data_IF_815164202091
#
_entry.id   IF_815164202091
#
_cell.length_a   1.000
_cell.length_b   1.000
_cell.length_c   1.000
_cell.angle_alpha   90.00
_cell.angle_beta   90.00
_cell.angle_gamma   90.00
#
_symmetry.space_group_name_H-M   'P 1'
#
loop_
_entity.id
_entity.type
_entity.pdbx_description
1 polymer ?
#
# COMPACT_ATOMS: atom_id res chain seq x y z
N UNK A 1 20.77 -34.90 -29.66
CA UNK A 1 19.46 -35.11 -28.91
C UNK A 1 20.01 -34.22 -27.79
N UNK A 2 19.89 -33.05 -27.38
CA UNK A 2 19.98 -31.85 -26.36
C UNK A 2 18.64 -32.28 -25.47
N UNK A 3 19.34 -32.69 -24.65
CA UNK A 3 18.18 -32.56 -23.69
C UNK A 3 18.52 -31.21 -22.49
N UNK A 4 18.06 -30.28 -22.65
CA UNK A 4 17.95 -28.73 -21.83
C UNK A 4 17.27 -29.27 -20.32
N UNK A 5 17.79 -29.12 -19.33
CA UNK A 5 17.68 -29.75 -18.40
C UNK A 5 16.26 -28.55 -17.82
N UNK A 6 14.88 -29.47 -17.64
CA UNK A 6 14.16 -28.70 -16.52
C UNK A 6 13.91 -27.76 -15.63
N UNK A 7 13.57 -26.44 -15.92
CA UNK A 7 14.06 -25.35 -14.84
C UNK A 7 12.58 -26.17 -13.41
N UNK A 8 13.66 -26.53 -12.74
CA UNK A 8 12.63 -26.58 -11.30
C UNK A 8 12.07 -25.63 -11.00
N UNK A 9 10.80 -25.90 -10.82
CA UNK A 9 9.97 -24.82 -10.01
C UNK A 9 10.12 -24.92 -8.75
N UNK A 10 10.60 -23.88 -7.95
CA UNK A 10 10.57 -23.95 -6.31
C UNK A 10 9.31 -23.86 -6.05
N UNK A 11 9.28 -25.47 -5.60
CA UNK A 11 7.73 -25.13 -4.77
C UNK A 11 7.99 -23.99 -3.43
N UNK A 12 6.67 -23.29 -3.30
CA UNK A 12 6.32 -22.62 -2.51
C UNK A 12 6.47 -23.07 -1.14
N UNK A 13 7.17 -23.05 -0.30
CA UNK A 13 7.16 -23.71 0.59
C UNK A 13 6.65 -22.58 1.73
N UNK A 14 5.35 -23.48 2.52
CA UNK A 14 4.34 -22.83 2.88
C UNK A 14 4.54 -22.62 4.74
N UNK A 15 4.87 -21.70 5.05
CA UNK A 15 5.23 -21.18 5.81
C UNK A 15 4.44 -21.96 7.37
N UNK A 16 4.73 -21.95 8.22
CA UNK A 16 4.25 -22.56 9.56
C UNK A 16 3.60 -21.35 9.97
N UNK A 17 2.70 -21.34 10.88
CA UNK A 17 1.92 -20.21 11.21
C UNK A 17 1.06 -20.49 12.59
N UNK A 18 1.30 -20.27 13.61
CA UNK A 18 0.57 -20.09 14.87
C UNK A 18 -0.35 -19.46 15.09
N UNK A 19 -1.55 -20.03 15.59
CA UNK A 19 -2.57 -19.50 15.83
C UNK A 19 -2.58 -18.44 17.79
N UNK A 20 -2.96 -17.57 17.25
CA UNK A 20 -2.90 -16.36 18.41
C UNK A 20 -3.89 -16.45 19.51
N UNK A 21 -4.84 -17.09 19.01
CA UNK A 21 -6.45 -17.11 19.54
C UNK A 21 -6.17 -17.47 21.27
N UNK A 22 -6.66 -17.17 22.18
CA UNK A 22 -6.49 -17.76 23.34
C UNK A 22 -6.66 -18.75 24.00
N UNK A 23 -5.76 -19.78 24.57
CA UNK A 23 -5.71 -20.95 24.77
C UNK A 23 -5.73 -21.72 23.76
N UNK A 24 -5.18 -21.43 22.34
CA UNK A 24 -5.00 -21.85 21.25
C UNK A 24 -3.77 -22.28 20.72
N UNK A 25 -2.73 -23.75 20.43
CA UNK A 25 -1.80 -24.37 20.25
C UNK A 25 -1.41 -24.48 18.53
N UNK A 26 -2.43 -24.58 17.66
CA UNK A 26 -3.01 -24.50 16.41
C UNK A 26 -1.37 -24.37 15.59
N UNK A 27 -0.99 -25.07 14.87
CA UNK A 27 0.13 -24.77 13.70
C UNK A 27 -0.36 -24.90 12.24
N UNK A 28 -0.79 -23.67 11.41
CA UNK A 28 -1.43 -24.28 10.23
C UNK A 28 -0.48 -23.82 9.35
N UNK A 29 -0.42 -24.78 8.11
CA UNK A 29 0.43 -24.56 7.23
C UNK A 29 0.17 -23.49 5.89
N UNK A 30 0.89 -22.09 6.03
CA UNK A 30 0.10 -21.36 5.36
C UNK A 30 -0.98 -20.40 5.50
N UNK A 31 -1.36 -19.12 4.83
CA UNK A 31 -2.01 -17.79 5.12
C UNK A 31 -3.70 -18.90 5.31
N UNK A 32 -3.64 -19.49 4.49
CA UNK A 32 -5.21 -19.75 3.95
C UNK A 32 -5.84 -20.99 4.76
N UNK A 33 -5.08 -21.28 5.77
CA UNK A 33 -5.32 -22.57 5.95
C UNK A 33 -5.72 -21.79 8.08
N UNK A 34 -4.66 -21.16 8.11
CA UNK A 34 -4.75 -20.10 9.49
C UNK A 34 -6.35 -19.22 9.40
N UNK A 35 -6.56 -18.60 7.87
CA UNK A 35 -7.53 -17.73 7.77
C UNK A 35 -8.46 -18.64 8.19
N UNK A 36 -8.75 -19.65 7.60
CA UNK A 36 -10.06 -20.70 8.01
C UNK A 36 -10.25 -21.29 9.37
N UNK A 37 -9.11 -21.28 10.16
CA UNK A 37 -8.73 -22.25 11.24
C UNK A 37 -9.57 -20.74 11.71
N UNK A 38 -9.24 -19.95 11.64
CA UNK A 38 -9.73 -18.45 12.77
C UNK A 38 -10.90 -18.41 12.42
N UNK A 39 -12.18 -18.93 11.15
CA UNK A 39 -13.38 -18.79 11.38
C UNK A 39 -13.86 -19.95 12.22
N UNK A 40 -13.27 -21.04 12.41
CA UNK A 40 -13.77 -21.94 13.18
C UNK A 40 -13.52 -20.58 14.73
N UNK A 41 -13.16 -20.72 15.20
CA UNK A 41 -13.07 -19.63 16.60
C UNK A 41 -14.19 -18.32 16.31
N UNK A 42 -14.07 -17.83 15.47
CA UNK A 42 -15.38 -17.01 15.42
C UNK A 42 -16.55 -17.28 14.99
N UNK A 43 -16.84 -18.39 14.62
CA UNK A 43 -18.36 -19.58 14.85
C UNK A 43 -19.02 -19.53 16.07
N UNK A 44 -17.61 -20.32 17.13
CA UNK A 44 -17.36 -20.86 18.37
C UNK A 44 -18.05 -19.25 19.05
N UNK A 45 -17.50 -18.63 19.31
CA UNK A 45 -17.34 -17.13 19.94
C UNK A 45 -18.74 -16.41 19.56
N UNK A 46 -19.36 -16.14 18.22
CA UNK A 46 -20.21 -15.60 18.43
C UNK A 46 -21.62 -16.90 18.81
N UNK A 47 -21.44 -17.93 18.93
CA UNK A 47 -22.75 -19.05 19.21
C UNK A 47 -22.80 -18.58 20.80
N UNK A 48 -21.03 -18.32 21.30
CA UNK A 48 -21.20 -17.95 22.81
C UNK A 48 -21.76 -16.80 23.00
N UNK A 49 -21.44 -15.59 22.70
CA UNK A 49 -22.16 -13.94 23.16
C UNK A 49 -23.61 -14.11 22.36
N UNK A 50 -24.22 -14.49 21.87
CA UNK A 50 -25.82 -14.61 21.41
C UNK A 50 -26.46 -15.40 22.84
N UNK A 51 -25.99 -16.14 23.65
CA UNK A 51 -26.04 -16.88 24.91
C UNK A 51 -26.23 -16.21 25.97
N UNK A 52 -24.92 -14.83 25.84
CA UNK A 52 -25.32 -13.51 26.67
C UNK A 52 -25.37 -12.55 27.15
N UNK A 53 -25.68 -12.16 25.51
CA UNK A 53 -26.70 -10.72 25.15
C UNK A 53 -25.82 -9.83 25.42
N UNK A 54 -24.81 -9.63 25.54
CA UNK A 54 -23.75 -8.88 25.65
C UNK A 54 -23.53 -7.97 24.07
N UNK A 55 -23.31 -6.64 24.18
CA UNK A 55 -23.57 -5.65 23.20
C UNK A 55 -21.97 -5.17 23.08
N UNK A 56 -20.93 -5.31 23.92
CA UNK A 56 -19.53 -5.45 23.20
C UNK A 56 -18.73 -6.82 22.96
N UNK A 57 -18.39 -6.77 22.34
CA UNK A 57 -17.26 -7.80 21.48
C UNK A 57 -16.01 -7.54 21.46
N UNK A 58 -14.88 -7.92 22.68
CA UNK A 58 -13.87 -8.39 23.09
C UNK A 58 -13.07 -9.20 21.70
N UNK A 59 -11.87 -8.75 21.30
CA UNK A 59 -11.07 -9.34 20.83
C UNK A 59 -9.91 -10.66 21.54
N UNK A 60 -10.06 -11.94 21.56
CA UNK A 60 -9.93 -12.89 22.32
C UNK A 60 -8.12 -13.16 21.55
N UNK A 61 -7.73 -12.51 20.79
CA UNK A 61 -6.12 -12.67 20.14
C UNK A 61 -5.09 -12.30 21.37
N UNK A 62 -4.14 -12.84 22.01
CA UNK A 62 -3.19 -13.06 22.53
C UNK A 62 -2.68 -11.51 22.55
N UNK A 63 -2.34 -10.75 23.83
CA UNK A 63 -2.20 -9.55 23.79
C UNK A 63 -2.78 -8.69 23.21
N UNK A 64 -4.06 -8.85 22.50
CA UNK A 64 -5.07 -7.66 21.99
C UNK A 64 -5.93 -7.20 23.03
N UNK A 65 -6.35 -5.86 22.97
CA UNK A 65 -7.16 -4.85 23.56
C UNK A 65 -8.36 -4.49 23.00
N UNK A 66 -8.38 -4.84 21.62
CA UNK A 66 -9.55 -4.22 21.19
C UNK A 66 -10.77 -4.59 21.02
N UNK A 67 -11.83 -3.97 21.07
CA UNK A 67 -13.15 -3.60 22.02
C UNK A 67 -14.40 -3.10 20.55
N UNK A 68 -15.26 -3.67 20.15
CA UNK A 68 -16.06 -3.17 19.32
C UNK A 68 -17.12 -3.71 19.67
N UNK A 69 -18.53 -3.08 19.51
CA UNK A 69 -20.39 -3.36 19.35
C UNK A 69 -20.70 -3.58 18.14
N UNK A 70 -19.11 -4.02 17.03
CA UNK A 70 -19.71 -4.59 15.71
C UNK A 70 -18.83 -6.00 15.37
N UNK A 71 -20.19 -7.17 15.55
CA UNK A 71 -19.90 -8.31 15.29
C UNK A 71 -19.05 -8.44 13.70
N UNK A 72 -18.82 -8.16 13.05
CA UNK A 72 -18.48 -8.05 11.37
C UNK A 72 -16.67 -7.16 11.78
N UNK A 73 -16.90 -5.96 12.48
CA UNK A 73 -15.57 -5.26 13.02
C UNK A 73 -14.76 -6.12 13.51
N UNK A 74 -15.10 -7.22 14.70
CA UNK A 74 -14.13 -8.38 15.13
C UNK A 74 -13.93 -9.27 14.20
N UNK A 75 -14.56 -9.57 13.42
CA UNK A 75 -14.02 -10.62 12.21
C UNK A 75 -12.94 -9.97 11.67
N UNK A 76 -13.21 -9.15 10.85
CA UNK A 76 -12.21 -8.48 10.19
C UNK A 76 -10.76 -7.88 10.94
N UNK A 77 -11.01 -7.36 12.51
CA UNK A 77 -9.78 -7.54 13.19
C UNK A 77 -9.24 -8.73 13.39
N UNK A 78 -9.91 -9.66 13.72
CA UNK A 78 -9.47 -11.36 13.83
C UNK A 78 -8.42 -11.84 12.75
N UNK A 79 -9.30 -12.04 11.58
CA UNK A 79 -8.57 -12.24 10.15
C UNK A 79 -7.16 -11.36 9.48
N UNK A 80 -7.56 -9.91 10.30
CA UNK A 80 -6.36 -9.15 10.27
C UNK A 80 -4.85 -9.98 10.98
N UNK A 81 -5.82 -10.25 12.38
CA UNK A 81 -4.06 -10.64 13.22
C UNK A 81 -3.17 -12.25 12.29
N UNK A 82 -4.25 -12.89 11.79
CA UNK A 82 -3.58 -14.46 10.99
C UNK A 82 -2.81 -13.34 9.66
N UNK A 83 -3.63 -12.63 9.56
CA UNK A 83 -2.44 -11.61 8.17
C UNK A 83 -1.25 -11.12 8.21
N UNK A 84 -1.29 -10.28 9.34
CA UNK A 84 -0.32 -9.66 10.23
C UNK A 84 0.90 -10.76 10.18
N UNK A 85 0.31 -11.90 11.45
CA UNK A 85 1.11 -12.63 11.84
C UNK A 85 2.21 -13.53 10.11
N UNK A 86 1.47 -13.67 9.40
CA UNK A 86 2.01 -13.85 8.34
C UNK A 86 2.81 -13.21 7.68
N UNK A 87 2.63 -11.50 7.85
CA UNK A 87 3.50 -10.63 7.47
C UNK A 87 5.03 -10.35 8.37
N UNK A 88 4.71 -10.84 9.58
CA UNK A 88 6.01 -10.93 10.78
C UNK A 88 6.88 -11.88 10.53
N UNK A 89 6.28 -12.86 9.97
CA UNK A 89 6.92 -14.03 9.75
C UNK A 89 7.78 -14.02 8.21
N UNK A 90 7.38 -13.51 7.71
CA UNK A 90 7.94 -13.51 6.00
C UNK A 90 9.13 -12.15 6.17
N UNK A 91 8.91 -11.03 6.76
CA UNK A 91 9.65 -10.34 7.23
C UNK A 91 11.34 -10.50 7.78
N UNK A 92 10.60 -11.88 8.66
CA UNK A 92 12.05 -12.65 9.97
C UNK A 92 12.63 -13.34 8.80
N UNK A 93 11.41 -14.03 8.23
CA UNK A 93 12.37 -15.04 7.15
C UNK A 93 13.59 -14.12 5.92
N UNK A 94 12.93 -13.10 5.55
CA UNK A 94 13.98 -12.26 4.69
C UNK A 94 15.05 -11.27 5.45
N UNK A 95 15.13 -11.08 6.89
CA UNK A 95 15.87 -11.08 7.67
C UNK A 95 16.84 -11.98 7.91
N UNK A 96 16.59 -13.20 8.16
CA UNK A 96 17.07 -14.52 8.16
C UNK A 96 18.18 -15.12 7.18
N UNK A 97 17.46 -14.89 5.71
CA UNK A 97 18.20 -14.46 4.57
C UNK A 97 19.16 -13.83 3.97
N UNK A 98 19.42 -12.47 4.68
CA UNK A 98 19.96 -11.26 4.72
C UNK A 98 20.50 -10.63 5.60
N UNK A 99 21.82 -11.94 6.45
CA UNK A 99 22.05 -11.46 7.80
C UNK A 99 23.16 -9.80 7.52
N UNK A 100 23.62 -9.84 6.39
CA UNK A 100 24.32 -8.82 6.02
C UNK A 100 23.78 -7.25 6.53
N UNK A 101 22.45 -7.03 6.25
CA UNK A 101 20.92 -5.88 6.81
C UNK A 101 20.96 -5.63 8.19
N UNK A 102 21.40 -4.60 8.39
CA UNK A 102 21.83 -4.78 10.47
C UNK A 102 19.76 -4.70 10.86
N UNK A 103 19.76 -5.46 11.98
CA UNK A 103 19.02 -5.66 12.92
C UNK A 103 18.12 -3.87 13.21
N UNK A 104 16.67 -4.46 13.09
CA UNK A 104 15.80 -3.70 13.54
C UNK A 104 16.01 -3.00 15.07
N UNK A 105 16.56 -1.50 15.35
CA UNK A 105 16.61 -1.11 16.46
C UNK A 105 15.71 0.04 17.27
N UNK A 106 14.36 -0.26 16.22
CA UNK A 106 13.03 0.76 16.62
C UNK A 106 12.22 -0.21 17.95
N UNK A 107 11.50 0.80 18.91
CA UNK A 107 10.64 0.05 20.04
C UNK A 107 9.71 -1.16 19.42
N UNK A 108 9.29 -2.04 19.71
CA UNK A 108 8.43 -2.98 19.49
C UNK A 108 7.06 -2.17 20.40
N UNK A 109 6.11 -2.17 18.36
CA UNK A 109 4.93 -1.52 19.20
C UNK A 109 4.21 -2.32 18.75
N UNK A 110 3.86 -3.57 18.64
CA UNK A 110 3.04 -4.35 18.07
C UNK A 110 1.42 -4.16 18.05
N UNK A 111 1.33 -3.52 19.80
CA UNK A 111 -0.31 -3.85 20.16
C UNK A 111 -0.91 -2.53 19.28
N UNK A 112 -0.20 -1.79 18.84
CA UNK A 112 -1.00 -0.15 18.65
C UNK A 112 -1.22 -0.20 16.93
N UNK A 113 -0.35 -0.83 15.93
CA UNK A 113 -0.07 -1.24 15.17
C UNK A 113 -0.97 -2.33 13.94
N UNK A 114 -2.56 -3.04 14.64
CA UNK A 114 -3.74 -3.37 13.77
C UNK A 114 -4.03 -1.89 13.02
N UNK A 115 -4.62 -1.86 11.76
CA UNK A 115 -5.45 -0.39 10.94
C UNK A 115 -6.88 -0.74 11.83
N UNK A 116 -7.42 0.50 12.15
CA UNK A 116 -8.78 0.71 11.94
C UNK A 116 -9.26 0.14 10.74
N UNK A 117 -10.52 -1.29 11.13
CA UNK A 117 -10.92 -1.77 9.66
C UNK A 117 -12.85 -1.65 10.04
N UNK A 118 -13.13 -0.12 9.91
CA UNK A 118 -14.61 0.23 9.93
C UNK A 118 -14.95 -0.46 8.77
N UNK A 119 -14.49 -1.14 7.61
CA UNK A 119 -15.28 -1.02 6.47
C UNK A 119 -15.00 -2.44 5.98
N UNK A 120 -16.02 -3.08 4.88
CA UNK A 120 -15.65 -4.52 4.45
C UNK A 120 -14.50 -4.16 3.38
N UNK A 121 -13.80 -5.03 2.86
CA UNK A 121 -12.77 -4.70 1.58
C UNK A 121 -13.81 -5.14 0.73
N UNK A 122 -13.80 -3.84 -0.08
CA UNK A 122 -14.53 -3.72 -1.41
C UNK A 122 -13.64 -4.43 -3.08
N UNK A 123 -14.44 -4.90 -3.95
CA UNK A 123 -13.34 -5.15 -4.83
C UNK A 123 -13.65 -3.76 -6.12
N UNK A 124 -12.38 -3.25 -6.43
CA UNK A 124 -12.73 -2.38 -7.36
C UNK A 124 -12.62 -2.64 -8.76
N UNK A 125 -12.75 -3.84 -9.51
CA UNK A 125 -12.90 -4.53 -10.97
C UNK A 125 -14.23 -4.08 -11.59
N UNK A 126 -13.67 -3.18 -12.70
CA UNK A 126 -15.37 -2.36 -13.00
C UNK A 126 -16.64 -3.29 -13.41
N UNK A 127 -16.74 -4.65 -13.16
CA UNK A 127 -17.60 -5.60 -12.95
C UNK A 127 -17.51 -6.03 -12.04
N UNK A 128 -16.98 -5.81 -10.66
CA UNK A 128 -16.86 -6.98 -9.50
C UNK A 128 -17.61 -5.79 -8.15
N UNK A 129 -18.96 -6.04 -7.56
CA UNK A 129 -19.48 -6.01 -6.39
C UNK A 129 -19.18 -6.64 -5.32
N UNK A 130 -18.50 -6.83 -4.92
CA UNK A 130 -18.62 -8.31 -4.15
C UNK A 130 -17.44 -7.72 -2.97
N UNK A 131 -17.75 -7.76 -1.58
CA UNK A 131 -16.93 -7.16 -0.70
C UNK A 131 -16.75 -8.06 0.48
N UNK A 132 -15.76 -8.31 1.39
CA UNK A 132 -14.96 -9.24 2.03
C UNK A 132 -15.01 -8.91 3.11
N UNK A 133 -14.76 -9.82 4.48
CA UNK A 133 -14.70 -9.32 5.82
C UNK A 133 -13.11 -10.09 5.59
N UNK A 134 -12.74 -11.05 5.04
CA UNK A 134 -11.21 -11.93 5.50
C UNK A 134 -10.46 -11.26 4.15
N UNK A 135 -9.11 -10.57 4.94
CA UNK A 135 -8.49 -9.55 3.76
C UNK A 135 -7.67 -10.83 2.99
N UNK A 136 -7.49 -12.08 3.93
CA UNK A 136 -6.86 -13.17 3.19
C UNK A 136 -8.15 -13.75 1.55
N UNK A 137 -8.68 -13.77 1.78
CA UNK A 137 -10.01 -13.90 0.65
C UNK A 137 -10.09 -12.60 -0.55
N UNK A 138 -10.44 -11.44 0.24
CA UNK A 138 -10.37 -10.46 -1.33
C UNK A 138 -9.35 -10.27 -1.60
N UNK A 139 -7.75 -10.60 -0.93
CA UNK A 139 -6.77 -10.67 -1.93
C UNK A 139 -6.34 -11.90 -3.03
N UNK A 140 -6.53 -13.33 -2.37
CA UNK A 140 -7.21 -14.58 -3.09
C UNK A 140 -8.35 -13.98 -4.34
N UNK A 141 -9.31 -13.38 -4.15
CA UNK A 141 -10.26 -12.84 -5.33
C UNK A 141 -9.60 -11.96 -6.36
N UNK A 142 -9.02 -10.71 -5.76
CA UNK A 142 -8.49 -10.15 -6.99
C UNK A 142 -7.54 -10.54 -7.55
N UNK A 143 -6.89 -11.60 -7.15
CA UNK A 143 -5.97 -12.53 -8.01
C UNK A 143 -6.21 -13.30 -9.05
N UNK A 144 -7.45 -13.77 -8.11
CA UNK A 144 -8.13 -14.63 -9.66
C UNK A 144 -8.97 -13.27 -10.73
N UNK A 145 -9.17 -12.69 -10.29
CA UNK A 145 -9.84 -11.39 -11.32
C UNK A 145 -8.60 -11.52 -12.63
N UNK A 146 -7.06 -11.21 -11.85
CA UNK A 146 -6.01 -11.46 -12.94
C UNK A 146 -5.52 -11.96 -13.58
N UNK A 147 -6.05 -13.37 -12.85
CA UNK A 147 -5.44 -14.66 -13.84
C UNK A 147 -6.20 -15.38 -14.62
N UNK A 148 -7.76 -14.63 -14.85
CA UNK A 148 -8.64 -15.15 -15.53
C UNK A 148 -8.32 -14.03 -16.61
N UNK A 149 -8.02 -12.90 -16.45
CA UNK A 149 -7.99 -11.73 -17.72
C UNK A 149 -6.71 -12.07 -18.48
N UNK A 150 -5.35 -12.67 -17.89
CA UNK A 150 -4.61 -12.93 -18.47
C UNK A 150 -5.06 -14.78 -19.49
N UNK A 151 -5.77 -15.31 -18.90
CA UNK A 151 -6.19 -16.46 -19.67
C UNK A 151 -7.41 -16.49 -20.43
N UNK A 152 -7.72 -15.05 -20.78
CA UNK A 152 -8.98 -14.63 -21.89
C UNK A 152 -8.44 -14.70 -22.76
N UNK A 153 -7.33 -13.86 -22.67
CA UNK A 153 -6.04 -12.79 -24.14
C UNK A 153 -4.99 -14.03 -24.28
N UNK A 154 -4.82 -15.18 -24.02
CA UNK A 154 -4.09 -16.13 -23.98
C UNK A 154 -4.49 -17.23 -24.92
N UNK A 155 -3.23 -16.73 -26.61
CA UNK A 155 -3.94 -17.44 -27.65
C UNK A 155 -2.71 -18.39 -27.61
N UNK A 156 -3.06 -19.55 -28.51
CA UNK A 156 -2.18 -20.62 -28.57
C UNK A 156 -1.02 -19.70 -29.48
N UNK A 157 -0.86 -18.73 -30.04
CA UNK A 157 0.32 -17.78 -30.70
C UNK A 157 0.80 -17.26 -30.31
N UNK A 158 0.03 -16.47 -29.03
CA UNK A 158 0.85 -15.22 -27.74
C UNK A 158 1.32 -16.23 -26.37
N UNK A 159 1.94 -16.42 -26.48
CA UNK A 159 2.22 -17.50 -25.12
C UNK A 159 2.17 -16.30 -24.05
N UNK A 160 2.48 -14.72 -24.25
CA UNK A 160 2.44 -13.96 -23.49
C UNK A 160 1.44 -12.17 -23.79
N UNK A 161 0.19 -12.66 -23.80
CA UNK A 161 -0.30 -11.31 -24.15
C UNK A 161 0.13 -10.29 -23.14
N UNK A 162 -0.49 -9.06 -23.74
CA UNK A 162 -0.15 -8.27 -22.62
C UNK A 162 -1.72 -7.89 -22.13
N UNK A 163 -1.97 -7.52 -21.11
CA UNK A 163 -3.01 -8.01 -20.14
C UNK A 163 -3.21 -6.65 -19.45
N UNK A 164 -4.33 -5.97 -19.95
CA UNK A 164 -4.56 -4.46 -19.47
C UNK A 164 -5.40 -4.85 -17.92
N UNK A 165 -5.34 -3.94 -16.78
CA UNK A 165 -5.90 -3.89 -15.29
C UNK A 165 -7.35 -3.57 -15.85
N UNK A 166 -8.28 -4.28 -15.79
CA UNK A 166 -9.61 -3.95 -15.55
C UNK A 166 -9.94 -3.10 -14.11
N UNK A 167 -9.16 -2.88 -13.33
CA UNK A 167 -9.72 -1.61 -12.19
C UNK A 167 -10.37 -0.58 -12.38
N UNK A 168 -11.01 0.35 -11.74
CA UNK A 168 -11.53 1.55 -11.52
C UNK A 168 -10.59 2.67 -12.38
N UNK A 169 -11.05 3.34 -13.25
CA UNK A 169 -10.02 4.19 -13.38
C UNK A 169 -8.61 3.79 -13.42
N UNK A 170 -8.60 2.59 -14.12
CA UNK A 170 -6.80 2.16 -14.39
C UNK A 170 -6.89 1.59 -16.08
N UNK A 171 -5.82 2.46 -16.25
CA UNK A 171 -5.45 2.19 -18.17
C UNK A 171 -4.32 1.48 -18.00
N UNK A 172 -3.60 0.55 -16.66
CA UNK A 172 -1.91 0.32 -17.24
C UNK A 172 -2.53 -0.88 -17.54
N UNK A 173 -1.41 -1.69 -18.65
CA UNK A 173 -1.15 -3.09 -19.19
C UNK A 173 -0.01 -3.23 -18.75
N UNK A 174 -0.05 -4.56 -19.10
CA UNK A 174 1.10 -5.46 -17.98
C UNK A 174 1.77 -6.72 -19.53
N UNK A 175 2.94 -6.73 -19.47
CA UNK A 175 3.61 -7.70 -20.74
C UNK A 175 3.52 -9.11 -19.70
N UNK A 176 2.73 -9.91 -18.72
CA UNK A 176 2.36 -10.71 -17.98
C UNK A 176 1.76 -10.85 -17.19
N UNK A 177 1.11 -12.10 -16.77
CA UNK A 177 0.58 -12.22 -15.17
C UNK A 177 0.86 -11.98 -13.89
N UNK A 178 2.15 -12.33 -14.21
CA UNK A 178 3.09 -11.78 -12.28
C UNK A 178 3.06 -10.40 -12.37
N UNK A 179 3.34 -9.37 -13.18
CA UNK A 179 3.08 -8.32 -13.51
C UNK A 179 2.07 -7.40 -13.18
N UNK A 180 0.79 -8.28 -13.94
CA UNK A 180 -0.81 -7.72 -13.59
C UNK A 180 -0.92 -7.73 -11.91
N UNK A 181 -0.80 -9.24 -11.26
CA UNK A 181 -0.82 -9.48 -9.79
C UNK A 181 -0.17 -8.39 -9.13
N UNK A 182 1.60 -8.54 -9.36
CA UNK A 182 1.93 -6.92 -8.92
C UNK A 182 1.14 -5.67 -9.10
N UNK A 183 1.03 -5.60 -10.25
CA UNK A 183 0.04 -4.30 -10.34
C UNK A 183 -0.91 -3.96 -9.48
N UNK A 184 -2.10 -5.00 -9.22
CA UNK A 184 -3.11 -4.78 -8.58
C UNK A 184 -2.53 -4.87 -7.03
N UNK A 185 -2.15 -5.65 -6.86
CA UNK A 185 -1.38 -5.36 -4.99
C UNK A 185 -1.29 -3.43 -4.59
N UNK A 186 -1.07 -2.97 -5.58
CA UNK A 186 -1.22 -1.42 -5.87
C UNK A 186 -2.50 -0.59 -5.25
N UNK A 187 -3.49 -1.18 -5.53
CA UNK A 187 -4.72 -0.62 -6.07
C UNK A 187 -5.26 -1.40 -4.34
N UNK A 188 -4.94 -2.43 -3.95
CA UNK A 188 -5.55 -3.21 -2.41
C UNK A 188 -4.86 -2.75 -1.57
N UNK A 189 -3.75 -1.74 -1.92
CA UNK A 189 -2.73 -1.38 -1.31
C UNK A 189 -2.10 -2.59 -0.12
N UNK A 190 -2.25 -4.01 -0.88
CA UNK A 190 -1.50 -5.17 -0.67
C UNK A 190 -0.34 -5.13 0.09
N UNK A 191 0.40 -5.71 1.60
CA UNK A 191 1.27 -5.69 2.11
C UNK A 191 2.09 -6.66 2.08
N UNK A 192 3.70 -6.75 2.10
CA UNK A 192 4.09 -8.74 1.82
C UNK A 192 4.86 -8.85 2.64
N UNK A 193 5.38 -7.82 4.00
CA UNK A 193 6.25 -7.63 4.93
C UNK A 193 6.17 -7.09 6.08
N UNK A 194 6.47 -7.39 7.08
CA UNK A 194 6.27 -6.72 8.27
C UNK A 194 7.78 -6.87 9.21
N UNK A 195 8.01 -5.65 9.51
CA UNK A 195 9.53 -5.73 10.68
C UNK A 195 9.21 -6.50 11.56
N UNK A 196 9.66 -7.73 11.83
CA UNK A 196 9.54 -9.06 12.94
C UNK A 196 9.94 -8.20 14.60
N UNK A 197 10.66 -7.00 14.82
CA UNK A 197 11.16 -6.53 16.13
C UNK A 197 10.06 -5.59 16.36
N UNK A 198 9.88 -4.29 15.27
CA UNK A 198 9.30 -3.42 15.43
C UNK A 198 7.47 -3.55 15.13
N UNK A 199 6.93 -4.00 14.33
CA UNK A 199 5.81 -4.22 13.98
C UNK A 199 5.88 -3.54 12.42
N UNK A 200 6.43 -3.02 12.22
CA UNK A 200 6.54 -2.03 10.70
C UNK A 200 5.57 -2.75 9.81
N UNK A 201 4.97 -2.40 8.95
CA UNK A 201 4.48 -3.06 7.54
C UNK A 201 4.83 -2.00 6.52
N UNK A 202 5.49 -3.13 5.70
CA UNK A 202 5.94 -2.81 3.96
C UNK A 202 5.11 -3.49 2.97
N UNK A 203 5.11 -2.60 2.02
CA UNK A 203 4.63 -3.44 0.53
C UNK A 203 5.58 -4.09 -0.34
N UNK A 204 7.40 -3.67 0.10
CA UNK A 204 7.74 -4.65 -0.54
C UNK A 204 9.37 -5.08 0.30
N UNK A 205 9.69 -6.16 0.26
CA UNK A 205 11.24 -6.24 1.09
C UNK A 205 12.43 -5.14 0.97
N UNK A 206 12.08 -4.67 -0.02
CA UNK A 206 13.48 -3.38 -0.47
C UNK A 206 12.85 -2.46 0.40
N UNK A 207 11.45 -2.09 0.92
CA UNK A 207 11.16 -0.84 1.80
C UNK A 207 11.40 -1.07 3.15
N UNK A 208 11.08 -2.43 3.76
CA UNK A 208 11.65 -3.07 4.74
C UNK A 208 13.26 -2.69 5.17
N UNK A 209 14.35 -3.18 4.03
CA UNK A 209 15.23 -3.50 4.31
C UNK A 209 15.85 -2.04 4.27
N UNK A 210 15.15 -1.07 3.39
CA UNK A 210 15.65 0.46 3.56
C UNK A 210 15.25 1.05 4.92
N UNK A 211 14.05 0.21 5.80
CA UNK A 211 13.60 0.83 6.75
C UNK A 211 14.88 0.18 8.03
N UNK A 212 15.25 -0.74 8.02
CA UNK A 212 16.34 -1.36 8.62
C UNK A 212 17.72 -0.48 8.83
N UNK A 213 18.12 0.04 7.36
CA UNK A 213 19.19 0.63 6.95
C UNK A 213 19.28 2.06 7.60
N UNK A 214 18.10 3.31 7.60
CA UNK A 214 17.90 4.64 7.73
C UNK A 214 17.59 4.38 9.64
N UNK A 215 17.58 3.51 10.81
CA UNK A 215 17.20 3.54 11.52
C UNK A 215 18.66 4.53 12.64
N UNK A 216 18.81 5.47 12.96
CA UNK A 216 19.34 6.32 13.48
C UNK A 216 20.78 5.88 13.78
N UNK A 217 20.53 4.65 14.84
CA UNK A 217 21.66 3.77 15.76
C UNK A 217 22.55 3.16 14.67
N UNK A 218 21.76 2.95 13.29
CA UNK A 218 22.40 1.95 12.12
C UNK A 218 23.09 2.75 11.42
N UNK A 219 22.77 4.41 11.09
CA UNK A 219 23.04 5.72 10.30
C UNK A 219 24.67 5.58 10.77
N UNK A 220 25.64 4.93 10.71
CA UNK A 220 27.12 5.43 11.17
C UNK A 220 27.96 5.32 9.53
N UNK A 221 26.92 4.97 8.59
CA UNK A 221 27.71 4.70 7.08
C UNK A 221 26.55 5.89 6.33
N UNK A 222 26.47 6.73 6.51
CA UNK A 222 25.64 7.71 5.36
C UNK A 222 26.72 7.97 4.41
N UNK A 223 26.08 8.30 2.90
CA UNK A 223 26.29 8.42 1.88
C UNK A 223 26.10 9.85 1.31
N UNK A 224 27.30 10.40 1.89
CA UNK A 224 27.21 12.28 1.37
C UNK A 224 27.18 12.36 0.00
N UNK A 225 25.71 13.31 -0.66
CA UNK A 225 25.86 14.01 -1.91
C UNK A 225 27.21 15.22 -1.75
N UNK A 226 27.99 14.94 -2.76
CA UNK A 226 28.73 16.09 -2.66
C UNK A 226 28.96 17.28 -3.44
N UNK A 227 27.53 17.35 -4.16
CA UNK A 227 26.96 18.47 -4.75
C UNK A 227 26.07 19.45 -4.18
N UNK A 228 24.54 18.59 -3.25
CA UNK A 228 24.25 19.34 -2.35
C UNK A 228 24.28 18.57 -0.86
N UNK A 229 25.16 18.20 -0.13
CA UNK A 229 25.43 17.43 1.18
C UNK A 229 24.61 16.85 1.67
N UNK A 230 23.34 16.34 0.75
CA UNK A 230 22.69 15.35 1.40
C UNK A 230 22.85 14.19 1.77
N UNK A 231 22.53 13.55 2.98
CA UNK A 231 22.75 12.06 3.34
C UNK A 231 21.83 11.16 2.79
N UNK A 232 22.04 9.87 2.23
CA UNK A 232 21.67 8.78 1.68
C UNK A 232 21.91 7.13 2.57
N UNK A 233 21.01 6.17 2.78
CA UNK A 233 21.33 5.34 3.49
C UNK A 233 22.20 4.18 2.47
N UNK A 234 22.30 4.61 1.44
CA UNK A 234 22.62 3.46 0.42
C UNK A 234 23.45 4.31 -0.49
N UNK A 235 24.29 3.70 -1.26
CA UNK A 235 25.08 3.82 -2.46
C UNK A 235 24.19 4.11 -3.67
N UNK A 236 23.44 3.14 -3.60
CA UNK A 236 22.00 3.35 -5.01
C UNK A 236 21.45 4.25 -4.23
N UNK A 237 20.91 4.53 -3.71
CA UNK A 237 20.03 5.60 -3.19
C UNK A 237 20.69 7.07 -3.78
N UNK A 238 22.24 6.97 -3.38
CA UNK A 238 23.18 8.39 -3.54
C UNK A 238 23.50 8.39 -4.97
N UNK A 239 23.62 7.17 -5.75
CA UNK A 239 24.08 7.12 -7.11
C UNK A 239 22.68 8.05 -8.01
N UNK A 240 21.39 7.30 -7.73
CA UNK A 240 20.30 7.61 -8.21
C UNK A 240 19.66 9.01 -8.31
N UNK A 241 20.27 9.32 -6.84
CA UNK A 241 20.19 10.99 -6.55
C UNK A 241 21.07 11.69 -7.25
N UNK A 242 22.15 11.88 -7.46
CA UNK A 242 23.33 12.08 -8.19
C UNK A 242 22.94 12.48 -9.79
N UNK A 243 22.27 11.16 -10.48
CA UNK A 243 21.90 10.93 -11.26
C UNK A 243 20.95 12.15 -11.96
N UNK A 244 20.29 12.86 -10.73
CA UNK A 244 19.11 13.88 -11.01
C UNK A 244 20.23 14.65 -11.14
N UNK A 245 21.33 15.33 -10.62
CA UNK A 245 21.94 16.51 -10.67
C UNK A 245 22.30 16.71 -12.18
N UNK A 246 22.81 15.11 -12.75
CA UNK A 246 23.87 15.09 -13.99
C UNK A 246 23.07 14.86 -14.88
N UNK A 247 22.09 14.06 -14.99
CA UNK A 247 21.11 14.05 -15.96
C UNK A 247 19.68 15.06 -15.63
N UNK A 248 19.37 16.32 -14.65
CA UNK A 248 18.67 16.78 -14.10
C UNK A 248 18.95 17.92 -15.69
N UNK A 249 17.37 18.46 -15.71
CA UNK A 249 17.30 19.35 -17.00
C UNK A 249 17.57 20.97 -16.12
N UNK A 250 18.56 21.21 -16.41
CA UNK A 250 19.40 22.70 -15.83
C UNK A 250 18.35 23.85 -16.50
N UNK A 251 18.18 24.84 -15.83
CA UNK A 251 17.96 25.79 -16.17
C UNK A 251 18.61 26.89 -17.15
N UNK A 252 18.71 27.41 -17.58
CA UNK A 252 19.65 28.47 -18.77
C UNK A 252 19.78 29.67 -17.66
N UNK A 253 18.55 30.00 -17.09
CA UNK A 253 17.85 31.54 -16.33
C UNK A 253 18.14 31.80 -15.13
N UNK A 254 17.97 30.31 -14.40
CA UNK A 254 18.66 30.22 -13.27
C UNK A 254 19.43 28.87 -12.22
N UNK A 255 20.03 28.69 -11.31
CA UNK A 255 20.79 27.42 -10.47
C UNK A 255 19.90 26.43 -10.33
N UNK A 256 18.46 26.58 -10.77
CA UNK A 256 17.77 25.40 -10.44
C UNK A 256 17.54 24.02 -11.51
N UNK A 257 17.68 23.11 -11.08
CA UNK A 257 17.62 21.88 -11.66
C UNK A 257 16.47 21.06 -11.84
N UNK A 258 15.93 20.47 -13.12
CA UNK A 258 14.63 19.86 -12.67
C UNK A 258 14.79 18.50 -12.96
N UNK A 259 13.79 17.47 -12.49
CA UNK A 259 13.78 15.89 -12.44
C UNK A 259 13.19 15.75 -13.80
N UNK A 260 12.52 16.43 -14.32
CA UNK A 260 12.22 16.17 -15.77
C UNK A 260 12.09 17.60 -17.17
N UNK A 261 12.34 17.08 -18.57
CA UNK A 261 12.16 18.03 -19.85
C UNK A 261 10.92 19.05 -19.28
N UNK A 262 9.67 18.21 -18.81
CA UNK A 262 8.25 19.20 -18.84
C UNK A 262 8.10 19.90 -17.54
N UNK A 263 8.90 19.25 -16.56
CA UNK A 263 9.39 19.97 -15.41
C UNK A 263 10.13 21.23 -15.28
N UNK A 264 10.77 21.42 -15.95
CA UNK A 264 12.08 22.56 -17.00
C UNK A 264 11.32 23.44 -17.30
N UNK A 265 10.47 22.86 -18.87
CA UNK A 265 9.90 23.79 -19.16
C UNK A 265 8.78 24.63 -18.74
N UNK A 266 7.93 24.32 -17.78
CA UNK A 266 6.75 24.97 -16.63
C UNK A 266 7.58 25.69 -15.84
N UNK A 267 8.98 25.12 -15.29
CA UNK A 267 9.75 26.22 -14.52
C UNK A 267 9.94 27.89 -14.96
N UNK A 268 10.59 27.13 -16.50
CA UNK A 268 11.17 28.97 -17.15
C UNK A 268 9.59 29.07 -17.42
N UNK A 269 8.46 28.87 -18.25
CA UNK A 269 7.45 29.46 -18.60
C UNK A 269 7.16 30.17 -17.12
N UNK A 270 6.80 29.82 -15.99
CA UNK A 270 6.20 29.97 -14.34
C UNK A 270 7.64 30.73 -14.03
N UNK A 271 8.76 30.90 -13.33
CA UNK A 271 9.74 31.72 -12.94
C UNK A 271 10.13 32.80 -13.89
N UNK A 272 10.53 32.61 -15.10
CA UNK A 272 11.14 34.02 -15.91
C UNK A 272 10.23 34.36 -17.15
N UNK A 273 9.52 33.67 -17.48
CA UNK A 273 9.08 34.01 -18.95
C UNK A 273 7.20 34.84 -18.18
N UNK A 274 6.89 34.59 -16.97
CA UNK A 274 5.75 35.00 -16.31
C UNK A 274 4.44 34.27 -17.37
N UNK A 275 4.62 33.17 -18.55
CA UNK A 275 3.87 32.87 -19.28
C UNK A 275 2.80 32.28 -18.22
N UNK A 276 1.48 32.33 -18.68
CA UNK A 276 0.29 31.73 -17.89
C UNK A 276 -0.54 31.90 -19.31
N UNK A 277 -0.39 30.86 -20.27
CA UNK A 277 -1.08 30.51 -21.45
C UNK A 277 -2.69 30.05 -21.18
N UNK A 278 -2.80 29.15 -19.86
CA UNK A 278 -4.51 28.95 -19.83
C UNK A 278 -5.10 29.61 -18.98
N UNK A 279 -5.74 30.22 -19.65
CA UNK A 279 -7.21 31.30 -19.15
C UNK A 279 -8.13 30.32 -18.52
N UNK A 280 -8.54 31.21 -17.57
CA UNK A 280 -9.61 30.58 -16.88
C UNK A 280 -10.93 31.07 -17.62
N UNK A 281 -12.39 29.84 -17.85
CA UNK A 281 -13.15 30.57 -18.95
C UNK A 281 -14.49 30.98 -18.56
N UNK A 282 -14.37 31.59 -17.15
CA UNK A 282 -15.32 32.17 -15.82
C UNK A 282 -14.62 33.43 -15.37
N UNK A 283 -13.34 33.55 -15.39
CA UNK A 283 -12.91 35.19 -14.83
C UNK A 283 -11.33 34.93 -15.19
N UNK A 284 -10.44 35.89 -15.02
CA UNK A 284 -9.38 36.49 -15.52
C UNK A 284 -7.97 35.70 -15.25
N UNK A 285 -8.23 34.85 -14.23
CA UNK A 285 -7.10 33.59 -13.84
C UNK A 285 -6.23 33.30 -14.37
N UNK A 286 -5.25 33.21 -14.92
CA UNK A 286 -4.47 32.17 -15.67
C UNK A 286 -3.63 31.60 -15.08
N UNK A 287 -3.02 30.28 -15.67
CA UNK A 287 -2.57 29.14 -15.29
C UNK A 287 -1.41 28.46 -15.90
N UNK A 288 -0.44 28.27 -15.59
CA UNK A 288 0.61 27.10 -16.41
C UNK A 288 0.34 25.92 -16.64
N UNK A 289 -0.25 25.33 -15.63
CA UNK A 289 0.00 23.88 -16.18
C UNK A 289 -2.20 24.10 -16.02
N UNK A 290 -2.52 22.95 -16.84
CA UNK A 290 -3.71 22.77 -16.30
C UNK A 290 -4.66 21.48 -15.59
N UNK A 291 -4.22 20.92 -15.03
CA UNK A 291 -4.05 20.66 -13.48
C UNK A 291 -4.25 21.81 -12.31
N UNK A 292 -3.38 22.55 -12.32
CA UNK A 292 -3.70 23.88 -11.91
C UNK A 292 -4.75 25.34 -11.90
N UNK A 293 -5.22 24.97 -13.50
CA UNK A 293 -6.47 25.63 -13.88
C UNK A 293 -7.97 24.73 -13.67
N UNK A 294 -7.85 22.95 -13.42
CA UNK A 294 -8.71 22.36 -12.95
C UNK A 294 -8.63 22.78 -11.44
N UNK A 295 -7.98 22.79 -10.71
CA UNK A 295 -8.24 22.89 -9.23
C UNK A 295 -8.60 24.19 -9.16
N UNK A 296 -8.25 25.38 -9.97
CA UNK A 296 -8.81 27.29 -9.69
C UNK A 296 -10.50 26.74 -9.78
N UNK A 297 -10.83 26.21 -11.07
CA UNK A 297 -12.31 25.71 -11.36
C UNK A 297 -12.78 25.04 -10.27
N UNK A 298 -12.06 24.23 -10.03
CA UNK A 298 -13.04 23.25 -8.98
C UNK A 298 -13.64 24.13 -7.90
N UNK A 299 -12.09 25.01 -6.85
CA UNK A 299 -12.04 26.19 -5.78
C UNK A 299 -13.26 26.83 -5.35
N UNK A 300 -12.95 27.29 -7.20
CA UNK A 300 -13.09 28.89 -7.24
C UNK A 300 -14.86 28.97 -7.54
N UNK A 301 -15.07 28.24 -8.83
CA UNK A 301 -15.99 28.52 -9.52
C UNK A 301 -17.52 26.91 -9.48
N UNK A 302 -16.70 26.23 -9.12
CA UNK A 302 -17.59 24.65 -8.69
C UNK A 302 -18.65 25.07 -7.28
N UNK A 303 -19.44 24.91 -7.18
CA UNK A 303 -20.58 25.07 -6.22
C UNK A 303 -20.38 24.21 -5.07
N UNK A 304 -19.84 23.20 -5.06
CA UNK A 304 -19.44 22.07 -4.33
C UNK A 304 -18.64 22.39 -3.04
N UNK A 305 -19.76 22.38 -1.79
CA UNK A 305 -19.60 22.54 -0.39
C UNK A 305 -19.71 21.08 -0.09
N UNK A 306 -18.28 21.02 0.67
CA UNK A 306 -18.10 19.66 2.09
C UNK A 306 -18.75 20.43 3.20
N UNK A 307 -19.22 19.59 3.79
CA UNK A 307 -19.98 19.95 5.21
C UNK A 307 -19.27 19.29 6.37
N UNK A 308 -19.26 19.67 7.56
CA UNK A 308 -19.07 18.99 8.21
C UNK A 308 -20.31 17.48 8.73
N UNK A 309 -19.99 16.65 9.06
CA UNK A 309 -20.70 15.52 9.53
C UNK A 309 -21.36 15.41 10.76
N UNK A 310 -21.24 16.13 11.74
CA UNK A 310 -20.92 16.84 13.05
C UNK A 310 -22.78 17.11 13.13
N UNK A 311 -24.11 16.37 14.31
CA UNK A 311 -25.25 17.08 14.04
C UNK A 311 -25.09 18.77 14.69
N UNK A 312 -25.63 19.69 14.06
CA UNK A 312 -25.62 20.99 14.66
C UNK A 312 -24.19 22.01 13.87
N UNK A 313 -23.58 21.39 13.66
CA UNK A 313 -22.64 22.17 13.06
C UNK A 313 -22.74 22.74 11.70
N UNK A 314 -22.47 24.03 11.64
CA UNK A 314 -22.85 24.00 10.09
C UNK A 314 -21.66 25.15 9.18
N UNK A 315 -20.56 24.25 10.07
CA UNK A 315 -18.57 24.59 9.11
C UNK A 315 -19.21 23.67 8.14
N UNK A 316 -18.78 24.39 6.98
CA UNK A 316 -18.41 23.95 5.27
C UNK A 316 -17.24 24.87 4.86
N UNK A 317 -16.69 23.94 3.97
CA UNK A 317 -15.60 24.43 2.96
C UNK A 317 -15.38 23.89 1.76
N UNK A 318 -14.92 24.48 0.91
CA UNK A 318 -14.84 24.31 -0.89
C UNK A 318 -14.00 23.47 -0.76
N UNK A 319 -12.89 22.78 -0.07
CA UNK A 319 -12.10 21.70 -0.34
C UNK A 319 -11.94 20.81 0.92
N UNK A 320 -11.95 19.43 0.46
CA UNK A 320 -12.01 18.56 1.70
C UNK A 320 -10.28 18.74 2.27
N UNK A 321 -9.44 19.57 1.65
CA UNK A 321 -8.25 19.58 2.38
C UNK A 321 -8.00 20.78 3.23
N UNK A 322 -9.29 21.87 3.34
CA UNK A 322 -9.15 22.87 4.23
C UNK A 322 -10.29 21.97 5.35
N UNK A 323 -11.28 21.01 5.29
CA UNK A 323 -11.42 20.65 6.15
C UNK A 323 -10.48 20.00 7.58
N UNK A 324 -9.32 19.47 6.81
CA UNK A 324 -8.52 18.66 7.79
C UNK A 324 -7.62 19.79 9.00
N UNK A 325 -7.70 21.07 8.66
CA UNK A 325 -7.24 21.92 9.08
C UNK A 325 -7.64 22.48 10.72
N UNK A 326 -8.90 21.72 11.23
CA UNK A 326 -9.52 22.51 12.83
C UNK A 326 -8.48 21.47 13.47
N UNK A 327 -7.68 21.80 14.77
CA UNK A 327 -7.41 21.24 15.33
C UNK A 327 -8.32 21.79 16.54
#
# INVERSE_FOLDING_TARGET
MSHQPASKRKKITELPLCCGWQGCQEICNGEWNLNSHIAEHLETYAAEQQQQNDSEHACQWNDCVFRTNCAEELERHAYYHGYYSQLLLQGKLECDLHPEIPACCAPARMADKLPDLKQNFHCGWMDCKREFVSIVEFQDHIVKHALFEYDIQKTPDDERPKTQCNWNLCHKQMDNKYRLIEHISTHSNKKLVACHHCGEVFRTKTTLFDHLRRQPDNNTNSFQCAQCFKFFATQKLLRSHVLRHINGFKCTMCDMTCSSASDLTTHIRYRHLKDKPLKCSECEKRCVRESDLLKHVEIVHNKTVHRCEHPDCQYSVRTYAQMRRVS
#
